data_IF_692249052568
#
_entry.id   IF_692249052568
#
_cell.length_a   1.000
_cell.length_b   1.000
_cell.length_c   1.000
_cell.angle_alpha   90.00
_cell.angle_beta   90.00
_cell.angle_gamma   90.00
#
_symmetry.space_group_name_H-M   'P 1'
#
loop_
_entity.id
_entity.type
_entity.pdbx_description
1 polymer ?
#
# COMPACT_ATOMS: atom_id res chain seq x y z
N UNK A 1 -16.86 16.20 -18.10
CA UNK A 1 -17.44 17.92 -17.48
C UNK A 1 -17.87 18.31 -16.11
N UNK A 2 -17.94 17.62 -15.32
CA UNK A 2 -18.33 18.01 -13.59
C UNK A 2 -16.98 18.77 -13.29
N UNK A 3 -16.01 17.80 -13.64
CA UNK A 3 -14.24 17.62 -12.63
C UNK A 3 -13.87 18.94 -13.60
N UNK A 4 -13.76 19.39 -14.96
CA UNK A 4 -13.37 20.37 -15.63
C UNK A 4 -14.29 21.59 -15.22
N UNK A 5 -15.31 21.57 -15.23
CA UNK A 5 -16.02 22.68 -14.36
C UNK A 5 -15.50 22.96 -13.03
N UNK A 6 -14.93 22.00 -11.97
CA UNK A 6 -14.61 22.32 -10.75
C UNK A 6 -13.20 22.72 -10.83
N UNK A 7 -12.16 22.26 -11.97
CA UNK A 7 -11.13 22.70 -12.71
C UNK A 7 -10.97 23.81 -13.08
N UNK A 8 -11.81 24.25 -13.61
CA UNK A 8 -11.74 25.73 -14.55
C UNK A 8 -12.41 26.91 -13.73
N UNK A 9 -13.59 26.93 -12.80
CA UNK A 9 -14.42 27.47 -12.35
C UNK A 9 -13.82 28.40 -11.09
N UNK A 10 -12.35 27.87 -10.64
CA UNK A 10 -11.88 28.41 -9.70
C UNK A 10 -10.51 28.14 -10.24
N UNK A 11 -9.69 29.19 -10.61
CA UNK A 11 -8.27 29.03 -10.31
C UNK A 11 -8.15 28.20 -9.42
N UNK A 12 -7.72 27.01 -10.05
CA UNK A 12 -6.75 25.64 -8.66
C UNK A 12 -6.49 26.79 -7.90
N UNK A 13 -6.60 26.58 -6.05
CA UNK A 13 -5.81 27.07 -5.74
C UNK A 13 -4.46 27.69 -5.51
N UNK A 14 -4.37 29.05 -5.71
CA UNK A 14 -2.50 29.76 -6.63
C UNK A 14 -1.74 28.55 -6.15
N UNK A 15 -1.29 28.02 -5.28
CA UNK A 15 -0.47 27.03 -4.28
C UNK A 15 -0.75 25.16 -4.56
N UNK A 16 -1.73 24.80 -5.92
CA UNK A 16 -2.36 23.68 -5.91
C UNK A 16 -0.58 22.84 -5.48
N UNK A 17 0.00 23.33 -6.79
CA UNK A 17 1.14 22.72 -6.85
C UNK A 17 2.23 22.75 -5.55
N UNK A 18 2.52 23.84 -5.00
CA UNK A 18 2.83 23.66 -3.59
C UNK A 18 2.62 23.17 -2.83
N UNK A 19 1.15 23.24 -2.82
CA UNK A 19 0.43 22.32 -1.50
C UNK A 19 0.43 20.99 -1.58
N UNK A 20 0.13 19.78 -3.21
CA UNK A 20 0.59 18.77 -3.29
C UNK A 20 2.05 18.41 -2.72
N UNK A 21 3.18 19.47 -3.03
CA UNK A 21 4.15 19.36 -2.82
C UNK A 21 5.00 19.31 -1.40
N UNK A 22 4.03 20.27 -0.63
CA UNK A 22 4.11 20.14 1.12
C UNK A 22 3.52 19.07 1.79
N UNK A 23 2.29 18.88 1.03
CA UNK A 23 1.93 17.06 1.30
C UNK A 23 3.04 15.85 1.22
N UNK A 24 3.52 15.75 -0.28
CA UNK A 24 4.41 14.98 -0.34
C UNK A 24 5.52 14.78 0.69
N UNK A 25 6.19 16.12 0.36
CA UNK A 25 7.41 16.56 1.73
C UNK A 25 7.31 15.94 2.93
N UNK A 26 6.12 16.39 3.47
CA UNK A 26 5.19 15.83 4.73
C UNK A 26 5.15 14.60 4.89
N UNK A 27 4.46 13.51 3.85
CA UNK A 27 4.47 12.25 4.12
C UNK A 27 5.79 11.63 3.87
N UNK A 28 6.68 11.97 2.72
CA UNK A 28 8.06 11.94 3.00
C UNK A 28 9.06 11.64 4.35
N UNK A 29 8.72 12.52 5.32
CA UNK A 29 9.43 12.69 6.46
C UNK A 29 8.16 11.89 7.33
N UNK A 30 7.06 11.29 7.33
CA UNK A 30 6.72 10.41 8.08
C UNK A 30 7.41 9.35 8.11
N UNK A 31 7.22 8.64 9.92
CA UNK A 31 7.21 7.12 10.26
C UNK A 31 6.76 6.21 9.37
N UNK A 32 7.39 4.85 9.08
CA UNK A 32 6.68 4.05 8.22
C UNK A 32 5.32 4.05 8.64
N UNK A 33 5.21 3.56 10.17
CA UNK A 33 3.69 3.10 10.49
C UNK A 33 2.65 4.41 10.03
N UNK A 34 3.08 5.39 10.08
CA UNK A 34 2.07 6.60 9.86
C UNK A 34 1.66 6.75 8.38
N UNK A 35 2.64 6.42 7.51
CA UNK A 35 2.77 6.16 6.16
C UNK A 35 1.75 4.91 5.73
N UNK A 36 1.79 4.02 6.58
CA UNK A 36 0.73 2.92 6.24
C UNK A 36 -0.39 3.19 6.69
N UNK A 37 -0.62 4.16 7.71
CA UNK A 37 -1.58 4.35 7.85
C UNK A 37 -2.41 5.56 7.33
N UNK A 38 -1.55 6.40 6.95
CA UNK A 38 -2.43 7.34 5.69
C UNK A 38 -2.62 6.55 4.64
N UNK A 39 -1.99 5.69 3.94
CA UNK A 39 -2.12 5.09 2.86
C UNK A 39 -3.56 4.05 2.41
N UNK A 40 -3.72 3.68 4.14
CA UNK A 40 -5.32 3.18 4.92
C UNK A 40 -6.04 3.97 4.30
N UNK A 41 -6.37 4.98 4.89
CA UNK A 41 -7.05 5.56 4.87
C UNK A 41 -7.26 6.47 3.38
N UNK A 42 -6.56 6.94 2.81
CA UNK A 42 -6.96 6.87 1.46
C UNK A 42 -7.15 6.15 0.31
N UNK A 43 -6.79 5.12 0.58
CA UNK A 43 -7.06 3.69 0.13
C UNK A 43 -8.82 3.98 0.65
N UNK A 44 -9.21 3.87 1.21
CA UNK A 44 -10.40 3.73 1.69
C UNK A 44 -11.41 4.46 0.88
N UNK A 45 -11.08 6.14 0.86
CA UNK A 45 -11.73 6.86 0.34
C UNK A 45 -11.47 6.87 -1.61
N UNK A 46 -10.57 6.65 -1.92
CA UNK A 46 -10.13 6.38 -3.11
C UNK A 46 -10.72 5.15 -4.04
N UNK A 47 -10.22 4.30 -3.13
CA UNK A 47 -10.29 2.67 -4.37
C UNK A 47 -12.01 2.31 -5.11
N UNK A 48 -12.90 3.16 -3.64
CA UNK A 48 -14.57 2.82 -3.99
C UNK A 48 -14.73 3.74 -5.68
N UNK A 49 -14.34 4.75 -5.35
CA UNK A 49 -14.29 6.00 -6.66
C UNK A 49 -13.74 5.45 -7.85
N UNK A 50 -12.81 5.10 -7.68
CA UNK A 50 -11.53 4.17 -8.97
C UNK A 50 -12.38 3.54 -9.45
N UNK A 51 -12.94 1.85 -8.47
CA UNK A 51 -13.62 1.00 -8.90
C UNK A 51 -14.79 1.74 -9.41
N UNK A 52 -16.01 2.42 -8.90
CA UNK A 52 -16.61 3.08 -9.81
C UNK A 52 -16.63 3.61 -11.30
N UNK A 53 -15.98 4.38 -11.48
CA UNK A 53 -14.85 4.93 -12.48
C UNK A 53 -14.68 3.72 -13.42
N UNK A 54 -14.04 2.65 -13.05
CA UNK A 54 -13.74 2.20 -14.12
C UNK A 54 -15.22 0.91 -14.88
N UNK A 55 -16.17 1.13 -13.96
CA UNK A 55 -16.98 0.20 -14.57
C UNK A 55 -17.68 0.88 -15.21
N UNK A 56 -17.55 2.52 -15.26
CA UNK A 56 -18.47 3.74 -15.89
C UNK A 56 -17.66 3.71 -17.37
N UNK A 57 -15.92 3.80 -17.26
CA UNK A 57 -15.47 3.89 -18.48
C UNK A 57 -15.06 2.89 -19.00
N UNK A 58 -15.09 1.40 -18.40
CA UNK A 58 -15.03 -0.23 -19.58
C UNK A 58 -13.59 -0.03 -19.14
N UNK A 59 -12.61 0.03 -18.38
CA UNK A 59 -11.61 0.41 -17.69
C UNK A 59 -11.24 -0.54 -16.86
N UNK A 60 -9.73 -1.61 -16.92
CA UNK A 60 -9.21 -2.64 -15.89
C UNK A 60 -8.09 -2.02 -15.21
N UNK A 61 -8.43 -0.96 -14.28
CA UNK A 61 -7.27 0.04 -13.70
C UNK A 61 -6.44 -0.76 -12.52
N UNK A 62 -6.72 -1.93 -12.52
CA UNK A 62 -6.09 -3.03 -11.32
C UNK A 62 -5.54 -3.89 -12.33
N UNK A 63 -5.63 -3.78 -13.58
CA UNK A 63 -4.97 -5.17 -14.44
C UNK A 63 -4.00 -4.94 -15.23
N UNK A 64 -4.25 -3.23 -15.51
CA UNK A 64 -3.00 -2.93 -16.64
C UNK A 64 -2.08 -2.29 -16.37
N UNK A 65 -2.35 -1.93 -15.14
CA UNK A 65 -1.07 -1.78 -14.37
C UNK A 65 0.15 -2.06 -13.79
N UNK A 66 1.33 -2.66 -14.89
CA UNK A 66 1.97 -3.58 -14.92
C UNK A 66 2.83 -3.47 -13.71
N UNK A 67 2.54 -2.94 -12.69
CA UNK A 67 4.11 -3.08 -11.59
C UNK A 67 4.42 -4.57 -11.63
N UNK A 68 5.96 -4.80 -11.87
CA UNK A 68 5.99 -5.61 -12.18
C UNK A 68 5.54 -6.77 -10.66
N UNK A 69 5.27 -7.73 -10.68
CA UNK A 69 5.03 -9.03 -9.70
C UNK A 69 5.87 -8.85 -8.51
N UNK A 70 6.13 -8.12 -7.86
CA UNK A 70 7.12 -8.13 -6.67
C UNK A 70 6.51 -9.86 -5.94
N UNK A 71 7.32 -10.50 -6.22
CA UNK A 71 6.53 -11.89 -5.83
C UNK A 71 8.42 -12.30 -5.01
N UNK A 72 7.72 -12.72 -3.77
CA UNK A 72 8.32 -13.57 -2.63
C UNK A 72 8.21 -15.10 -2.97
N UNK A 73 8.92 -16.08 -3.78
CA UNK A 73 8.30 -17.49 -4.03
C UNK A 73 9.32 -18.27 -2.98
N UNK A 74 8.19 -19.32 -2.56
CA UNK A 74 8.82 -20.23 -1.18
C UNK A 74 8.33 -19.09 0.65
N UNK A 75 7.58 -17.76 -0.05
CA UNK A 75 7.03 -17.34 1.03
C UNK A 75 5.50 -17.45 1.68
N UNK A 76 4.73 -17.47 2.57
CA UNK A 76 3.68 -18.07 2.67
C UNK A 76 3.16 -16.76 3.65
N UNK A 77 2.01 -16.11 3.18
CA UNK A 77 1.13 -15.33 4.32
C UNK A 77 1.14 -16.22 5.48
N UNK A 78 0.78 -15.74 6.58
CA UNK A 78 0.58 -16.49 7.95
C UNK A 78 -0.50 -15.94 8.10
N UNK A 79 -1.64 -14.88 7.71
CA UNK A 79 -2.31 -14.09 8.15
C UNK A 79 -3.50 -14.81 7.00
N UNK A 80 -3.39 -15.13 6.02
CA UNK A 80 -4.34 -15.77 4.89
C UNK A 80 -3.42 -16.56 3.76
N UNK A 81 -2.24 -17.25 3.97
CA UNK A 81 -2.46 -18.65 3.46
C UNK A 81 -1.41 -18.04 1.92
N UNK A 82 -1.80 -16.84 1.22
CA UNK A 82 -1.39 -16.29 -0.39
C UNK A 82 -0.08 -16.69 -0.25
N UNK A 83 0.60 -17.69 -1.20
CA UNK A 83 1.94 -18.28 -1.52
C UNK A 83 1.58 -18.52 -3.31
N UNK A 84 2.57 -17.71 -3.92
CA UNK A 84 3.69 -16.97 -3.62
C UNK A 84 3.37 -15.85 -3.07
N UNK A 85 3.78 -15.09 -1.74
CA UNK A 85 3.37 -14.22 -1.35
C UNK A 85 3.68 -12.83 -2.57
N UNK A 86 2.69 -12.12 -2.82
CA UNK A 86 2.71 -10.95 -3.62
C UNK A 86 2.73 -9.39 -2.99
N UNK A 87 3.60 -8.36 -3.42
CA UNK A 87 3.66 -6.90 -2.89
C UNK A 87 4.76 -7.61 -2.38
N UNK A 88 4.42 -6.41 -1.20
CA UNK A 88 5.60 -5.97 0.04
C UNK A 88 5.21 -7.13 0.83
N UNK A 89 6.81 -7.45 1.48
CA UNK A 89 6.54 -8.62 2.29
C UNK A 89 6.97 -7.92 3.68
N UNK A 90 6.02 -8.08 5.02
CA UNK A 90 6.48 -7.91 6.20
C UNK A 90 6.70 -8.72 6.93
N UNK A 91 7.60 -8.78 7.64
CA UNK A 91 8.54 -9.60 7.89
C UNK A 91 8.56 -9.36 9.63
N UNK A 92 8.46 -10.63 11.10
CA UNK A 92 8.26 -10.08 12.15
C UNK A 92 9.84 -10.30 12.26
N UNK A 93 10.15 -8.72 13.11
CA UNK A 93 11.67 -8.54 13.57
C UNK A 93 12.20 -10.02 14.26
N UNK A 94 11.22 -10.34 15.15
CA UNK A 94 11.64 -11.57 16.57
C UNK A 94 11.01 -13.31 16.04
N UNK A 95 10.20 -12.77 15.12
CA UNK A 95 9.51 -14.50 14.66
C UNK A 95 10.17 -14.88 13.79
N UNK A 96 10.90 -16.22 13.15
CA UNK A 96 11.89 -15.93 12.32
C UNK A 96 11.09 -16.32 10.74
N UNK A 97 9.93 -17.33 11.08
CA UNK A 97 8.83 -17.90 10.33
C UNK A 97 7.22 -17.11 10.40
N UNK A 98 7.35 -15.71 10.56
CA UNK A 98 6.42 -14.95 10.29
C UNK A 98 6.28 -14.07 9.36
N UNK A 99 5.44 -14.18 7.96
CA UNK A 99 5.49 -13.25 7.57
C UNK A 99 4.21 -12.67 6.94
N UNK A 100 3.61 -11.87 7.21
CA UNK A 100 2.31 -10.75 6.18
C UNK A 100 2.97 -10.31 4.69
N UNK A 101 1.00 -10.16 4.08
CA UNK A 101 1.35 -9.82 2.73
C UNK A 101 1.02 -8.49 3.10
N UNK A 102 0.63 -7.32 2.27
CA UNK A 102 0.31 -5.89 2.12
C UNK A 102 -0.90 -6.18 3.40
N UNK A 103 -1.74 -7.13 2.72
CA UNK A 103 -3.09 -6.79 2.92
C UNK A 103 -3.76 -7.30 4.41
N UNK A 104 -2.82 -8.10 4.90
CA UNK A 104 -2.50 -8.81 6.26
C UNK A 104 -1.64 -7.46 7.42
N UNK A 105 -0.89 -6.99 6.66
CA UNK A 105 -0.19 -6.68 7.53
C UNK A 105 -1.05 -5.53 8.09
N UNK A 106 -2.02 -4.53 7.82
CA UNK A 106 -2.73 -3.63 8.67
C UNK A 106 -3.14 -4.27 10.23
N UNK A 107 -3.30 -5.56 9.60
CA UNK A 107 -4.18 -6.12 11.10
C UNK A 107 -3.15 -7.09 11.49
N UNK A 108 -1.95 -6.77 11.72
CA UNK A 108 -0.43 -7.69 12.13
C UNK A 108 -1.32 -7.51 14.05
N UNK A 109 -1.18 -6.65 14.27
CA UNK A 109 -1.98 -6.85 15.89
C UNK A 109 -2.90 -8.34 15.97
N UNK A 110 -4.13 -8.40 15.07
CA UNK A 110 -4.89 -8.89 15.51
C UNK A 110 -4.43 -10.28 14.73
N UNK A 111 -4.01 -10.46 14.10
CA UNK A 111 -3.38 -11.73 13.52
C UNK A 111 -2.05 -12.53 14.37
N UNK A 112 -1.06 -11.44 14.43
CA UNK A 112 0.40 -11.83 15.46
C UNK A 112 -0.15 -11.30 16.83
N UNK A 113 -1.43 -11.89 17.29
CA UNK A 113 -1.09 -11.48 19.15
C UNK A 113 -0.05 -12.57 20.07
N UNK A 114 0.12 -13.94 19.40
CA UNK A 114 1.44 -14.86 20.38
C UNK A 114 2.83 -14.47 19.81
N UNK A 115 3.19 -12.84 20.00
CA UNK A 115 4.40 -12.78 19.48
C UNK A 115 5.55 -13.13 20.66
N UNK A 116 6.51 -13.40 20.61
CA UNK A 116 7.03 -13.22 22.26
C UNK A 116 7.83 -11.69 22.60
N UNK A 117 7.56 -11.11 21.54
CA UNK A 117 8.59 -9.88 21.06
C UNK A 117 7.67 -7.90 21.88
N UNK A 118 8.32 -7.38 22.36
CA UNK A 118 7.58 -6.15 23.00
C UNK A 118 6.79 -5.35 22.33
N UNK A 119 7.96 -5.14 20.75
CA UNK A 119 7.35 -4.29 19.93
C UNK A 119 6.24 -4.63 18.90
N UNK A 120 6.72 -6.36 18.71
CA UNK A 120 5.87 -6.62 17.55
C UNK A 120 5.72 -6.01 16.19
N UNK A 121 7.41 -5.30 16.06
CA UNK A 121 7.85 -4.88 14.98
C UNK A 121 8.08 -6.07 13.70
N UNK A 122 7.77 -4.83 12.41
CA UNK A 122 7.81 -5.91 11.32
C UNK A 122 8.58 -4.81 10.16
N UNK A 123 9.88 -5.72 9.68
CA UNK A 123 10.22 -5.33 8.76
C UNK A 123 10.05 -5.37 7.45
N UNK A 124 9.71 -4.32 6.26
CA UNK A 124 8.95 -4.65 5.26
C UNK A 124 10.31 -4.79 4.09
N UNK A 125 10.24 -5.75 3.01
CA UNK A 125 11.08 -5.90 2.21
C UNK A 125 10.20 -5.56 1.05
N UNK A 126 11.02 -5.11 0.22
CA UNK A 126 10.34 -4.83 -1.60
C UNK A 126 10.81 -4.97 -2.20
N UNK A 127 12.18 -5.95 -2.26
CA UNK A 127 12.80 -6.82 -3.22
C UNK A 127 12.40 -8.32 -3.42
N UNK A 128 12.20 -8.26 -4.54
CA UNK A 128 12.10 -9.79 -4.89
C UNK A 128 13.22 -10.17 -6.08
N UNK A 129 13.56 -11.60 -5.48
CA UNK A 129 15.04 -12.10 -6.01
C UNK A 129 14.85 -11.90 -7.64
N UNK A 130 15.48 -10.73 -7.84
CA UNK A 130 15.46 -10.64 -9.72
C UNK A 130 16.32 -12.07 -9.72
N UNK A 131 16.42 -13.20 -10.13
CA UNK A 131 17.65 -14.17 -11.09
C UNK A 131 18.62 -13.50 -11.17
N UNK A 132 19.92 -13.49 -10.48
CA UNK A 132 20.94 -13.32 -10.96
C UNK A 132 21.47 -13.79 -12.08
N UNK A 133 21.49 -13.69 -13.19
CA UNK A 133 22.55 -14.78 -13.92
C UNK A 133 24.34 -14.92 -13.66
#
# INVERSE_FOLDING_TARGET
PMLEQELERRAGPFELGETVLKVLKTVGGLGFEAKVGLTDKLAGQLLPWLDNLAQEIGIGWRAEHGLPALQHSGIVCNGCGASPLQGPRFTCTECAVYHLCGNCYPRKQELHKDCSGAARDFQCTLKGKGKGK
#
